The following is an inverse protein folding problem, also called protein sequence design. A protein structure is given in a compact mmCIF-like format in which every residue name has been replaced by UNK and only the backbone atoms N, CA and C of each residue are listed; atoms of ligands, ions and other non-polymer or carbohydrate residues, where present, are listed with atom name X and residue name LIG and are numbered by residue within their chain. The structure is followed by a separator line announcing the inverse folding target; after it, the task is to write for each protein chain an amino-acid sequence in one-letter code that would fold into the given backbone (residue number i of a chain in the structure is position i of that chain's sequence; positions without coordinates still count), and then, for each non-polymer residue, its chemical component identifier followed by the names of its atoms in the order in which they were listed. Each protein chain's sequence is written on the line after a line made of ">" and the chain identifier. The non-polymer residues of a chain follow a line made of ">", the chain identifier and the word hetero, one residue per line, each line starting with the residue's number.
data_IF_172552392297
#
_entry.id   IF_172552392297
#
_cell.length_a   1.000
_cell.length_b   1.000
_cell.length_c   1.000
_cell.angle_alpha   90.00
_cell.angle_beta   90.00
_cell.angle_gamma   90.00
#
_symmetry.space_group_name_H-M   'P 1'
#
loop_
_entity.id
_entity.type
_entity.pdbx_description
1 polymer ?
#
# COMPACT_ATOMS: atom_id res chain seq x y z
N UNK A 1 -2.24 4.09 15.54
CA UNK A 1 -1.52 3.33 15.36
C UNK A 1 -1.67 2.58 13.47
N UNK A 2 -2.93 2.65 12.73
CA UNK A 2 -3.31 2.71 11.68
C UNK A 2 -2.69 3.75 10.44
N UNK A 3 -3.00 5.45 11.20
CA UNK A 3 -2.55 6.70 10.74
C UNK A 3 -1.02 6.61 10.76
N UNK A 4 -0.18 6.30 11.48
CA UNK A 4 1.05 6.02 11.18
C UNK A 4 1.97 5.42 10.46
N UNK A 5 1.12 4.27 10.06
CA UNK A 5 1.68 3.39 8.66
C UNK A 5 1.19 3.72 7.71
N UNK A 6 -0.06 4.80 7.42
CA UNK A 6 -0.34 5.61 6.50
C UNK A 6 0.21 6.61 6.13
N UNK A 7 0.55 7.49 6.99
CA UNK A 7 1.87 8.81 7.10
C UNK A 7 2.85 8.24 6.09
N UNK A 8 3.56 7.15 7.07
CA UNK A 8 5.13 6.42 6.47
C UNK A 8 4.67 6.25 4.91
N UNK A 9 3.79 5.82 4.44
CA UNK A 9 3.76 4.85 2.71
C UNK A 9 3.36 6.06 2.17
N UNK A 10 2.38 7.34 2.74
CA UNK A 10 2.36 8.33 1.66
C UNK A 10 3.47 9.60 1.79
N UNK A 11 4.36 8.92 2.77
CA UNK A 11 6.00 9.45 2.89
C UNK A 11 6.95 8.64 1.75
N UNK A 12 6.66 7.14 1.53
CA UNK A 12 7.45 6.44 0.86
C UNK A 12 7.13 6.79 -0.64
N UNK A 13 5.52 7.31 -1.11
CA UNK A 13 5.06 7.91 -2.53
C UNK A 13 6.19 9.41 -2.53
N UNK A 14 5.93 10.04 -2.17
CA UNK A 14 6.32 11.31 -2.23
C UNK A 14 7.97 10.65 -2.54
N UNK A 15 8.36 10.11 -1.73
CA UNK A 15 9.79 10.01 -2.12
C UNK A 15 10.53 9.32 -3.74
N UNK A 16 9.38 8.23 -3.87
CA UNK A 16 9.26 7.98 -5.47
C UNK A 16 8.60 9.19 -6.10
N UNK A 17 8.37 10.07 -5.64
CA UNK A 17 7.76 11.57 -7.24
C UNK A 17 9.04 12.01 -7.32
N UNK A 18 10.17 12.44 -6.08
CA UNK A 18 10.80 13.15 -5.70
C UNK A 18 11.75 12.48 -6.52
N UNK A 19 12.04 11.49 -7.15
CA UNK A 19 13.30 10.79 -7.56
C UNK A 19 13.69 9.95 -6.60
N UNK A 20 13.52 9.48 -5.40
CA UNK A 20 14.79 9.16 -4.31
C UNK A 20 14.14 7.44 -4.40
N UNK A 21 14.37 7.04 -6.09
CA UNK A 21 13.72 5.58 -5.86
C UNK A 21 14.25 4.49 -5.31
N UNK A 22 16.02 4.77 -5.50
CA UNK A 22 17.01 3.90 -4.80
C UNK A 22 17.02 3.70 -3.59
N UNK A 23 16.58 4.59 -2.88
CA UNK A 23 16.43 4.32 -1.38
C UNK A 23 14.57 4.23 -0.62
N UNK A 24 13.73 4.35 -1.88
CA UNK A 24 12.17 4.17 -1.55
C UNK A 24 12.08 2.76 -1.88
N UNK A 25 12.72 2.64 -2.48
CA UNK A 25 12.67 0.72 -3.06
C UNK A 25 13.44 -0.21 -1.70
N UNK A 26 14.32 0.37 -1.34
CA UNK A 26 14.66 -0.21 -0.04
C UNK A 26 13.75 -0.26 0.97
N UNK A 27 13.27 0.64 1.46
CA UNK A 27 11.99 0.75 2.41
C UNK A 27 10.78 0.59 2.23
N UNK A 28 10.48 0.04 1.03
CA UNK A 28 8.79 -0.32 0.35
C UNK A 28 8.62 -1.55 1.03
N UNK A 29 9.57 -2.84 0.94
CA UNK A 29 9.91 -4.40 1.34
C UNK A 29 9.05 -4.22 2.96
N UNK A 30 9.88 -3.73 3.36
CA UNK A 30 9.69 -3.34 5.14
C UNK A 30 8.07 -3.03 5.33
N UNK A 31 7.62 -1.76 4.83
CA UNK A 31 6.35 -1.06 4.90
C UNK A 31 5.16 -1.77 4.40
N UNK A 32 5.44 -2.33 3.29
CA UNK A 32 4.68 -3.81 2.58
C UNK A 32 4.24 -4.83 3.59
N UNK A 33 5.58 -6.02 4.22
CA UNK A 33 5.52 -6.33 5.19
C UNK A 33 4.96 -5.94 7.11
N UNK A 34 4.79 -4.63 7.09
CA UNK A 34 3.97 -4.28 8.33
C UNK A 34 2.99 -4.53 7.96
N UNK A 35 2.45 -3.98 6.57
CA UNK A 35 1.05 -4.01 5.97
C UNK A 35 0.49 -4.89 6.01
N UNK A 36 1.13 -6.02 5.85
CA UNK A 36 0.69 -7.44 5.62
C UNK A 36 -0.18 -7.92 7.15
N UNK A 37 1.16 -7.16 8.01
CA UNK A 37 1.02 -8.28 9.44
C UNK A 37 -0.26 -7.65 10.07
N UNK A 38 -0.41 -6.19 9.40
CA UNK A 38 -1.58 -5.39 10.29
C UNK A 38 -3.24 -5.66 9.65
N UNK A 39 -2.73 -5.81 8.01
CA UNK A 39 -4.28 -6.37 7.73
C UNK A 39 -4.65 -7.71 7.32
N UNK A 40 -3.49 -8.77 7.39
CA UNK A 40 -3.60 -9.96 7.18
C UNK A 40 -3.26 -10.15 6.22
N UNK A 41 -3.95 -9.41 5.02
CA UNK A 41 -3.84 -9.68 3.56
C UNK A 41 -4.56 -8.12 2.74
N UNK A 42 -3.93 -8.38 1.44
CA UNK A 42 -3.60 -7.45 0.72
C UNK A 42 -4.26 -8.05 -0.64
N UNK A 43 -4.89 -7.29 -1.39
CA UNK A 43 -5.31 -7.86 -2.52
C UNK A 43 -4.17 -7.92 -3.41
N UNK A 44 -4.97 -9.01 -4.64
CA UNK A 44 -3.43 -9.63 -5.20
C UNK A 44 -2.86 -8.64 -6.57
N UNK A 45 -4.13 -8.19 -6.81
CA UNK A 45 -4.08 -6.95 -8.07
C UNK A 45 -3.12 -6.29 -7.78
N UNK A 46 -2.98 -5.05 -6.44
CA UNK A 46 -2.65 -4.07 -6.01
C UNK A 46 -1.20 -5.03 -5.61
N UNK A 47 -0.43 -6.26 -5.10
CA UNK A 47 0.48 -6.53 -4.91
C UNK A 47 1.20 -6.86 -6.64
N UNK A 48 0.41 -6.81 -7.63
CA UNK A 48 0.61 -7.31 -8.97
C UNK A 48 0.73 -5.80 -9.57
N UNK A 49 0.33 -4.56 -9.40
CA UNK A 49 0.28 -3.65 -10.11
C UNK A 49 1.76 -2.95 -9.21
N UNK A 50 1.91 -2.87 -8.17
CA UNK A 50 3.37 -2.42 -7.24
C UNK A 50 4.22 -3.37 -7.65
N UNK A 51 4.49 -4.90 -8.40
CA UNK A 51 5.50 -5.56 -9.16
C UNK A 51 5.95 -4.51 -10.21
N UNK A 52 4.60 -4.85 -11.21
CA UNK A 52 5.09 -4.32 -12.61
C UNK A 52 5.14 -2.77 -12.51
N UNK A 53 4.75 -1.98 -11.47
CA UNK A 53 5.66 -0.33 -11.62
C UNK A 53 6.78 -0.73 -11.39
N UNK A 54 7.03 -1.46 -9.97
CA UNK A 54 8.80 -1.68 -10.02
C UNK A 54 9.36 -1.87 -11.25
N UNK A 55 9.17 -3.12 -12.17
CA UNK A 55 9.92 -3.82 -13.22
C UNK A 55 10.03 -2.95 -14.25
N UNK A 56 8.88 -2.08 -14.14
CA UNK A 56 9.05 -0.90 -15.58
C UNK A 56 9.47 0.23 -15.31
N UNK A 57 10.04 0.09 -13.83
CA UNK A 57 11.08 1.34 -12.99
C UNK A 57 9.92 2.63 -13.44
N UNK A 58 8.57 3.21 -13.38
CA UNK A 58 7.49 3.67 -13.19
C UNK A 58 6.93 3.76 -12.06
N UNK A 59 7.64 4.57 -11.27
CA UNK A 59 8.08 5.43 -10.09
C UNK A 59 6.81 6.14 -9.54
N UNK A 60 6.18 6.81 -10.90
CA UNK A 60 4.88 7.84 -10.30
C UNK A 60 3.92 6.59 -10.85
N UNK A 61 3.79 5.85 -11.16
CA UNK A 61 2.68 5.04 -11.02
C UNK A 61 2.29 4.04 -9.54
N UNK A 62 4.19 3.81 -9.12
CA UNK A 62 4.58 2.89 -8.24
C UNK A 62 3.41 3.80 -6.63
N UNK A 63 4.40 5.25 -7.09
CA UNK A 63 3.45 6.13 -5.90
C UNK A 63 2.45 6.31 -5.65
N UNK A 64 1.54 6.38 -7.29
CA UNK A 64 -0.17 6.65 -7.08
C UNK A 64 -0.53 5.13 -6.12
N UNK A 65 -0.43 4.15 -6.81
CA UNK A 65 -1.04 2.90 -5.89
C UNK A 65 -0.64 2.87 -4.27
N UNK A 66 1.22 3.51 -4.28
CA UNK A 66 1.00 3.57 -2.31
C UNK A 66 0.23 4.37 -1.73
N UNK A 67 -0.04 5.62 -2.60
CA UNK A 67 -0.82 6.71 -1.94
C UNK A 67 -2.28 6.85 -1.56
N UNK A 68 -2.58 6.07 -2.86
CA UNK A 68 -4.47 6.14 -3.11
C UNK A 68 -5.19 4.57 -3.04
N UNK A 69 -4.22 3.40 -3.36
CA UNK A 69 -4.81 2.34 -3.60
C UNK A 69 -4.39 1.98 -2.40
N UNK A 70 -3.35 2.00 -2.08
CA UNK A 70 -2.83 0.51 -0.48
C UNK A 70 -3.51 2.12 0.88
N UNK A 71 -3.23 3.34 0.68
CA UNK A 71 -4.18 4.38 1.60
C UNK A 71 -5.83 4.11 2.29
N UNK A 72 -6.05 3.98 0.80
CA UNK A 72 -7.63 3.95 0.53
C UNK A 72 -8.10 2.09 1.64
N UNK A 73 -7.37 1.09 1.23
CA UNK A 73 -7.41 -0.27 1.74
C UNK A 73 -7.11 0.41 3.60
N UNK A 74 -6.14 0.86 3.74
CA UNK A 74 -5.94 1.28 5.09
C UNK A 74 -6.76 2.15 5.73
N UNK A 75 -7.02 3.19 5.39
CA UNK A 75 -8.05 3.67 5.63
C UNK A 75 -10.44 3.07 5.85
N UNK A 76 -10.35 2.18 5.17
CA UNK A 76 -11.81 1.76 4.73
C UNK A 76 -11.85 0.29 5.58
N UNK A 77 -12.68 0.59 6.73
CA UNK A 77 -12.50 -1.00 7.88
C UNK A 77 -12.59 -1.82 7.04
N UNK A 78 -12.66 -3.06 7.34
CA UNK A 78 -12.96 -4.42 6.35
C UNK A 78 -14.04 -4.46 7.39
N UNK A 79 -15.82 -4.39 6.55
CA UNK A 79 -16.76 -3.86 6.86
C UNK A 79 -16.66 -5.83 7.37
N UNK A 80 -17.32 -5.95 8.77
CA UNK A 80 -17.50 -7.15 8.93
C UNK A 80 -18.80 -7.49 8.34
N UNK A 81 -18.25 -8.94 7.07
CA UNK A 81 -18.90 -9.78 6.67
C UNK A 81 -20.78 -9.99 7.58
N UNK A 82 -20.94 -9.22 7.50
CA UNK A 82 -22.86 -10.00 8.26
C UNK A 82 -22.89 -11.09 7.86
N UNK A 83 -22.05 -12.08 8.66
CA UNK A 83 -23.03 -13.34 8.81
C UNK A 83 -24.02 -13.53 9.84
N UNK A 84 -25.10 -13.09 8.93
CA UNK A 84 -26.18 -13.55 9.72
C UNK A 84 -27.58 -11.82 9.67
N UNK A 85 -28.08 -11.83 8.52
CA UNK A 85 -29.47 -11.34 8.10
C UNK A 85 -30.14 -12.81 8.34
N UNK A 86 -30.76 -13.72 9.17
CA UNK A 86 -31.79 -14.15 9.07
C UNK A 86 -32.74 -13.82 9.07
N UNK A 87 -33.79 -14.13 8.08
CA UNK A 87 -35.52 -14.64 7.82
C UNK A 87 -35.87 -15.12 6.42
#
# INVERSE_FOLDING_TARGET
>A
MRDSLITRITALAHQFRLGQSVAASQTLPILLQETLTKQGSLPPDLIASLLHSQERQDWLGLADYLEYELVHILTTPSSPTIAGDVS
#
